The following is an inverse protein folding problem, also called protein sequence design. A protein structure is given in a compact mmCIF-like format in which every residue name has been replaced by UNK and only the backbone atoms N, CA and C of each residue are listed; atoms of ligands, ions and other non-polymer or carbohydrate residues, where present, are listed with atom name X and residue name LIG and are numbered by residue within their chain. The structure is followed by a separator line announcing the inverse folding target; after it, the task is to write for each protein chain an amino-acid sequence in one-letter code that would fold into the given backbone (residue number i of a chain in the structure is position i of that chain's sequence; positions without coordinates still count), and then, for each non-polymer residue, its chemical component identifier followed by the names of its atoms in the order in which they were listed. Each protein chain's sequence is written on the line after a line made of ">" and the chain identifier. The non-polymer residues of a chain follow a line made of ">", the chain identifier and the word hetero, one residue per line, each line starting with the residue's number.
data_IF_454754785577
#
_entry.id   IF_454754785577
#
_cell.length_a   1.000
_cell.length_b   1.000
_cell.length_c   1.000
_cell.angle_alpha   90.00
_cell.angle_beta   90.00
_cell.angle_gamma   90.00
#
_symmetry.space_group_name_H-M   'P 1'
#
loop_
_entity.id
_entity.type
_entity.pdbx_description
1 polymer ?
#
# COMPACT_ATOMS: atom_id res chain seq x y z
N UNK A 1 4.54 29.16 10.61
CA UNK A 1 5.02 28.48 9.37
C UNK A 1 5.27 27.16 9.25
N UNK A 2 4.55 26.43 8.17
CA UNK A 2 4.99 25.09 7.84
C UNK A 2 6.00 25.13 7.05
N UNK A 3 7.39 24.54 7.74
CA UNK A 3 8.48 24.13 6.82
C UNK A 3 8.19 23.13 5.91
N UNK A 4 8.40 23.64 4.95
CA UNK A 4 7.98 23.39 3.72
C UNK A 4 8.70 21.77 3.45
N UNK A 5 7.99 21.05 2.79
CA UNK A 5 7.95 19.20 2.75
C UNK A 5 8.78 18.85 1.72
N UNK A 6 10.04 19.39 2.05
CA UNK A 6 11.58 18.88 1.52
C UNK A 6 12.20 17.05 1.93
N UNK A 7 12.62 16.74 1.33
CA UNK A 7 12.60 15.03 1.80
C UNK A 7 14.73 14.97 0.69
N UNK A 8 15.32 14.90 1.93
CA UNK A 8 16.75 14.74 1.01
C UNK A 8 16.50 13.44 0.19
N UNK A 9 17.40 13.78 -1.05
CA UNK A 9 17.32 12.28 -2.02
C UNK A 9 18.66 11.16 -1.53
N UNK A 10 19.56 12.16 -0.70
CA UNK A 10 20.15 11.30 0.21
C UNK A 10 20.13 10.04 0.74
N UNK A 11 18.65 10.39 0.79
CA UNK A 11 18.08 9.07 2.15
C UNK A 11 17.87 8.18 0.91
N UNK A 12 17.77 7.71 -0.28
CA UNK A 12 16.67 7.49 -1.42
C UNK A 12 18.10 6.44 -1.95
N UNK A 13 19.17 6.62 -1.72
CA UNK A 13 20.63 5.98 -2.38
C UNK A 13 21.64 6.31 -2.37
N UNK A 14 22.82 5.79 -2.86
CA UNK A 14 24.18 6.32 -2.89
C UNK A 14 24.69 7.63 -2.87
N UNK A 15 25.59 8.14 -2.52
CA UNK A 15 26.19 9.38 -2.36
C UNK A 15 26.11 9.70 -4.60
N UNK A 16 26.20 8.91 -5.12
CA UNK A 16 26.87 9.00 -7.05
C UNK A 16 25.18 9.70 -7.60
N UNK A 17 24.22 8.60 -6.83
CA UNK A 17 22.62 9.51 -7.06
C UNK A 17 22.36 11.26 -6.69
N UNK A 18 22.72 10.69 -5.03
CA UNK A 18 22.32 12.11 -4.29
C UNK A 18 23.41 13.50 -5.30
N UNK A 19 24.15 13.50 -6.06
CA UNK A 19 25.16 14.34 -6.71
C UNK A 19 24.54 14.34 -8.16
N UNK A 20 24.42 13.17 -8.90
CA UNK A 20 23.80 13.44 -10.25
C UNK A 20 22.28 14.36 -10.06
N UNK A 21 21.71 13.87 -8.97
CA UNK A 21 20.30 14.78 -8.78
C UNK A 21 20.53 16.41 -8.27
N UNK A 22 21.35 16.42 -7.43
CA UNK A 22 22.25 17.81 -7.39
C UNK A 22 22.40 18.43 -8.60
N UNK A 23 22.81 17.99 -8.78
CA UNK A 23 23.99 18.76 -10.71
C UNK A 23 22.74 18.86 -11.66
N UNK A 24 21.57 17.83 -12.04
CA UNK A 24 20.14 18.05 -12.31
C UNK A 24 19.72 19.05 -11.99
N UNK A 25 19.09 19.02 -10.91
CA UNK A 25 18.20 20.46 -10.03
C UNK A 25 19.52 21.91 -10.88
N UNK A 26 20.76 22.04 -10.64
CA UNK A 26 21.40 22.78 -11.07
C UNK A 26 21.02 22.98 -12.67
N UNK A 27 21.47 22.28 -13.25
CA UNK A 27 21.22 22.11 -15.06
C UNK A 27 19.62 22.88 -14.88
N UNK A 28 18.02 22.54 -14.36
CA UNK A 28 17.19 22.94 -14.34
C UNK A 28 17.21 24.31 -13.56
N UNK A 29 18.29 25.20 -13.52
CA UNK A 29 18.35 26.59 -12.56
C UNK A 29 17.67 26.55 -11.54
N UNK A 30 17.66 25.60 -10.69
CA UNK A 30 16.59 25.37 -9.18
C UNK A 30 17.54 26.01 -8.38
N UNK A 31 17.82 26.87 -7.16
CA UNK A 31 18.37 27.96 -6.42
C UNK A 31 18.08 27.72 -5.23
N UNK A 32 16.64 26.91 -4.47
CA UNK A 32 16.59 26.71 -2.94
C UNK A 32 16.58 25.33 -3.52
N UNK A 33 16.63 25.04 -1.73
CA UNK A 33 16.58 23.32 -1.48
C UNK A 33 17.33 22.30 -2.89
N UNK A 34 18.21 22.36 -2.75
CA UNK A 34 19.36 21.69 -3.27
C UNK A 34 19.63 20.61 -3.09
N UNK A 35 19.50 19.44 -3.52
CA UNK A 35 19.47 18.24 -2.71
C UNK A 35 18.30 17.45 -2.11
N UNK A 36 17.12 18.44 -2.07
CA UNK A 36 16.12 17.90 -1.73
C UNK A 36 14.71 17.56 -3.14
N UNK A 37 13.85 16.63 -2.43
CA UNK A 37 12.66 16.37 -3.38
C UNK A 37 11.74 16.75 -2.52
N UNK A 38 10.78 17.68 -3.86
CA UNK A 38 9.25 18.55 -3.60
C UNK A 38 8.43 17.33 -3.44
N UNK A 39 8.10 17.21 -4.67
CA UNK A 39 7.36 16.07 -5.10
C UNK A 39 7.91 14.44 -5.22
N UNK A 40 7.35 13.77 -6.04
CA UNK A 40 7.70 12.45 -6.38
C UNK A 40 8.33 12.85 -8.19
N UNK A 41 6.94 13.87 -8.48
CA UNK A 41 6.99 14.24 -9.87
C UNK A 41 8.54 14.96 -9.88
N UNK A 42 9.48 15.44 -9.07
CA UNK A 42 10.68 15.97 -9.37
C UNK A 42 12.19 14.86 -9.81
N UNK A 43 11.38 13.84 -9.18
CA UNK A 43 12.30 12.53 -8.99
C UNK A 43 12.21 11.74 -10.76
N UNK A 44 11.06 11.83 -10.64
CA UNK A 44 10.67 11.13 -11.85
C UNK A 44 11.08 12.14 -13.50
N UNK A 45 11.18 13.27 -13.38
CA UNK A 45 11.60 14.43 -14.16
C UNK A 45 13.50 13.92 -14.26
N UNK A 46 13.93 13.70 -13.43
CA UNK A 46 15.48 13.38 -12.95
C UNK A 46 15.39 11.96 -13.34
N UNK A 47 14.99 11.07 -13.30
CA UNK A 47 14.93 9.57 -13.60
C UNK A 47 15.40 9.73 -15.24
N UNK A 48 14.05 10.35 -15.57
CA UNK A 48 14.02 10.23 -17.29
C UNK A 48 14.89 10.59 -17.69
N UNK A 49 15.43 12.53 -17.14
CA UNK A 49 16.56 13.24 -18.26
C UNK A 49 18.08 12.78 -18.01
N UNK A 50 18.18 11.64 -16.99
CA UNK A 50 19.35 10.70 -16.92
C UNK A 50 19.17 9.24 -18.00
N UNK A 51 18.01 8.99 -18.26
CA UNK A 51 17.99 7.67 -18.84
C UNK A 51 17.66 8.38 -20.48
N UNK A 52 18.57 8.89 -20.97
CA UNK A 52 18.86 9.08 -22.29
C UNK A 52 19.29 8.28 -23.10
N UNK A 53 18.72 6.81 -22.83
CA UNK A 53 19.10 5.33 -23.88
C UNK A 53 19.06 5.79 -24.71
N UNK A 54 20.01 5.90 -25.73
CA UNK A 54 20.29 6.38 -27.33
C UNK A 54 18.71 4.89 -28.29
N UNK A 55 17.37 4.86 -27.48
CA UNK A 55 16.36 3.96 -27.78
C UNK A 55 16.06 4.13 -29.63
N UNK A 56 16.69 5.00 -30.05
CA UNK A 56 16.58 5.13 -31.38
C UNK A 56 17.36 4.02 -32.75
N UNK A 57 16.83 3.10 -32.71
CA UNK A 57 17.06 2.63 -33.86
C UNK A 57 15.79 3.00 -35.08
N UNK A 58 15.50 4.62 -35.16
CA UNK A 58 14.58 4.36 -35.79
C UNK A 58 14.67 4.22 -37.64
N UNK A 59 14.76 2.80 -37.58
CA UNK A 59 14.82 1.90 -39.20
C UNK A 59 13.50 1.53 -39.50
N UNK A 60 11.91 1.50 -38.30
CA UNK A 60 11.05 1.16 -38.91
C UNK A 60 10.00 2.62 -38.28
N UNK A 61 10.06 3.23 -39.44
CA UNK A 61 8.93 4.55 -39.01
C UNK A 61 7.70 3.99 -40.32
N UNK A 62 7.31 3.74 -39.08
CA UNK A 62 5.44 3.31 -39.10
C UNK A 62 4.95 4.82 -38.94
N UNK A 63 3.48 5.24 -39.53
CA UNK A 63 2.96 6.27 -39.80
C UNK A 63 2.67 6.13 -37.96
N UNK A 64 3.31 5.50 -36.81
CA UNK A 64 3.04 5.69 -35.65
C UNK A 64 3.62 7.38 -35.07
N UNK A 65 2.49 8.07 -33.67
CA UNK A 65 3.16 8.74 -33.35
C UNK A 65 4.01 7.97 -31.75
N UNK A 66 4.88 8.83 -31.65
CA UNK A 66 6.45 8.37 -31.41
C UNK A 66 6.22 9.40 -30.05
N UNK A 67 6.34 8.91 -29.05
CA UNK A 67 6.79 9.81 -27.71
C UNK A 67 8.18 10.33 -27.77
N UNK A 68 8.70 11.94 -27.53
CA UNK A 68 9.72 12.54 -28.45
C UNK A 68 10.59 12.40 -27.45
N UNK A 69 10.98 11.76 -26.27
CA UNK A 69 12.23 11.52 -25.47
C UNK A 69 12.43 10.14 -25.70
N UNK A 70 11.18 8.89 -24.78
CA UNK A 70 11.72 7.78 -24.83
C UNK A 70 10.99 7.11 -26.66
N UNK A 71 10.74 7.88 -27.13
CA UNK A 71 10.93 7.10 -28.64
C UNK A 71 9.53 6.08 -29.10
N UNK A 72 8.68 5.62 -27.57
CA UNK A 72 8.02 4.62 -27.76
C UNK A 72 6.73 5.20 -28.41
N UNK A 73 6.24 3.75 -29.42
CA UNK A 73 4.85 4.20 -29.88
C UNK A 73 3.79 4.21 -29.32
N UNK A 74 3.08 5.51 -29.51
CA UNK A 74 1.83 6.10 -28.40
C UNK A 74 0.22 5.74 -28.86
N UNK A 75 -0.22 5.38 -28.78
CA UNK A 75 -1.65 5.24 -29.22
C UNK A 75 -2.32 6.27 -30.38
N UNK A 76 -2.77 6.56 -31.38
CA UNK A 76 -3.33 7.45 -32.16
C UNK A 76 -3.94 8.86 -31.65
N UNK A 77 -4.56 8.14 -30.70
CA UNK A 77 -5.43 9.03 -29.40
C UNK A 77 -4.50 10.09 -28.81
N UNK A 78 -3.54 9.35 -28.43
CA UNK A 78 -2.90 10.50 -27.41
C UNK A 78 -2.13 11.29 -27.51
N UNK A 79 -2.16 12.47 -26.94
CA UNK A 79 -1.66 13.54 -27.13
C UNK A 79 -0.05 13.39 -27.50
N UNK A 80 0.55 14.30 -28.03
CA UNK A 80 1.74 14.86 -28.08
C UNK A 80 2.62 14.60 -26.76
N UNK A 81 3.21 13.78 -25.86
CA UNK A 81 3.85 13.47 -25.18
C UNK A 81 5.07 13.41 -25.20
N UNK A 82 6.39 14.09 -24.28
CA UNK A 82 7.45 13.76 -24.03
C UNK A 82 7.37 12.12 -23.46
N UNK A 83 6.80 11.69 -22.62
CA UNK A 83 7.19 10.15 -22.71
C UNK A 83 5.71 9.41 -22.68
N UNK A 84 6.14 8.19 -23.10
CA UNK A 84 4.72 7.37 -23.11
C UNK A 84 4.11 7.38 -21.51
N UNK A 85 3.07 7.01 -21.93
CA UNK A 85 2.39 6.46 -20.18
C UNK A 85 2.72 5.41 -19.22
N UNK A 86 3.36 4.70 -19.86
CA UNK A 86 3.85 3.29 -19.43
C UNK A 86 5.15 3.71 -18.76
N UNK A 87 6.42 4.37 -19.36
CA UNK A 87 7.74 4.96 -18.84
C UNK A 87 7.18 6.16 -18.19
N UNK A 88 6.22 6.70 -17.41
CA UNK A 88 5.82 7.78 -16.71
C UNK A 88 5.46 6.51 -15.17
N UNK A 89 4.65 5.72 -15.30
CA UNK A 89 4.30 4.47 -14.53
C UNK A 89 5.37 4.05 -14.10
N UNK A 90 6.22 3.41 -14.86
CA UNK A 90 7.85 3.19 -14.56
C UNK A 90 8.56 3.65 -14.10
N UNK A 91 8.64 4.73 -13.87
CA UNK A 91 10.16 5.51 -13.25
C UNK A 91 8.92 5.76 -11.82
N UNK A 92 7.83 6.10 -11.54
CA UNK A 92 6.96 6.45 -10.57
C UNK A 92 7.05 4.97 -9.51
N UNK A 93 7.10 4.12 -10.18
CA UNK A 93 6.88 2.60 -9.38
C UNK A 93 8.62 2.73 -9.02
N UNK A 94 9.45 2.38 -10.14
CA UNK A 94 11.10 2.81 -9.79
C UNK A 94 11.48 3.84 -8.41
N UNK A 95 10.68 4.99 -8.15
CA UNK A 95 10.88 6.13 -7.15
C UNK A 95 10.28 5.11 -6.07
N UNK A 96 8.75 4.28 -6.16
CA UNK A 96 8.08 3.64 -4.83
C UNK A 96 9.11 2.16 -4.64
N UNK A 97 10.46 1.98 -5.36
CA UNK A 97 11.03 0.40 -5.01
C UNK A 97 12.16 0.99 -4.02
N UNK A 98 12.81 2.50 -4.58
CA UNK A 98 13.68 3.00 -3.56
C UNK A 98 13.25 3.63 -2.44
N UNK A 99 12.35 4.19 -2.27
CA UNK A 99 11.79 4.67 -0.73
C UNK A 99 11.39 3.54 0.10
N UNK A 100 11.00 2.32 -0.62
CA UNK A 100 11.02 1.07 0.16
C UNK A 100 12.17 0.67 0.70
N UNK A 101 12.94 0.50 -0.42
CA UNK A 101 14.27 0.05 0.22
C UNK A 101 14.97 0.77 1.05
N UNK A 102 14.62 2.15 0.41
CA UNK A 102 15.66 3.08 1.82
C UNK A 102 14.74 2.54 3.45
N UNK A 103 13.52 2.70 3.04
CA UNK A 103 12.59 2.13 4.63
C UNK A 103 13.03 1.07 5.26
N UNK A 104 13.82 -0.21 4.67
CA UNK A 104 13.97 -0.94 4.83
C UNK A 104 15.31 -1.10 5.61
N UNK A 105 16.02 0.12 5.37
CA UNK A 105 17.69 -0.05 5.63
C UNK A 105 17.22 0.62 7.15
N UNK A 106 16.06 1.28 7.68
CA UNK A 106 15.87 2.09 8.31
C UNK A 106 14.83 1.00 8.99
N UNK A 107 14.99 -0.54 9.07
CA UNK A 107 13.89 -1.47 9.92
C UNK A 107 12.71 -1.92 9.27
N UNK A 108 12.31 -0.93 8.54
CA UNK A 108 10.74 -1.03 7.85
C UNK A 108 9.98 -0.24 8.42
N UNK A 109 8.55 0.08 8.64
CA UNK A 109 7.65 0.51 8.78
C UNK A 109 7.25 0.50 10.49
N UNK A 110 7.26 -0.26 11.37
CA UNK A 110 7.11 -0.76 12.60
C UNK A 110 8.20 -0.88 12.90
N UNK A 111 9.48 -0.57 13.03
CA UNK A 111 10.51 -0.37 14.28
C UNK A 111 10.58 0.62 14.95
N UNK A 112 10.32 0.49 15.94
CA UNK A 112 10.04 2.32 17.04
C UNK A 112 12.01 1.99 17.47
N UNK A 113 12.47 3.09 16.60
CA UNK A 113 13.81 3.41 17.09
C UNK A 113 13.89 4.10 18.23
N UNK A 114 14.58 3.60 19.32
CA UNK A 114 15.18 4.26 20.26
C UNK A 114 16.04 5.89 20.09
N UNK A 115 16.30 5.91 18.83
CA UNK A 115 16.95 6.83 18.74
C UNK A 115 16.40 7.72 17.92
N UNK A 116 16.32 9.13 18.37
CA UNK A 116 15.46 10.01 17.91
C UNK A 116 15.71 10.74 16.32
N UNK A 117 17.03 10.58 15.87
CA UNK A 117 17.59 10.76 14.61
C UNK A 117 16.75 9.71 13.43
N UNK A 118 16.94 8.59 13.50
CA UNK A 118 16.66 7.37 13.07
C UNK A 118 14.86 7.76 12.91
N UNK A 119 14.34 7.92 14.15
CA UNK A 119 12.73 8.41 13.91
C UNK A 119 12.61 9.38 13.42
N UNK A 120 13.39 10.40 12.87
CA UNK A 120 13.07 11.51 12.12
C UNK A 120 13.07 11.02 10.88
N UNK A 121 14.28 10.07 10.54
CA UNK A 121 14.37 9.59 9.01
C UNK A 121 13.36 8.98 8.66
N UNK A 122 12.59 7.93 9.55
CA UNK A 122 11.48 6.71 9.51
C UNK A 122 10.07 7.63 9.20
N UNK A 123 10.27 9.07 10.24
CA UNK A 123 8.65 9.62 9.50
C UNK A 123 8.82 10.35 8.41
N UNK A 124 9.90 10.31 7.98
CA UNK A 124 10.09 11.33 6.60
C UNK A 124 9.94 10.62 5.63
N UNK A 125 10.60 9.27 5.74
CA UNK A 125 10.71 8.10 4.53
C UNK A 125 8.64 7.69 4.56
N UNK A 126 8.12 7.92 6.01
CA UNK A 126 6.60 7.23 5.83
C UNK A 126 5.84 8.58 5.27
N UNK A 127 6.49 10.07 5.16
CA UNK A 127 5.49 10.73 4.51
C UNK A 127 5.96 10.92 2.87
N UNK A 128 7.14 10.31 2.67
CA UNK A 128 6.98 10.62 1.32
C UNK A 128 6.57 9.40 0.44
N UNK A 129 6.64 8.18 0.98
CA UNK A 129 5.76 7.01 1.04
C UNK A 129 4.44 7.28 0.62
N UNK A 130 3.82 8.20 1.69
CA UNK A 130 2.19 8.06 1.25
C UNK A 130 1.97 9.76 0.19
N UNK A 131 3.33 10.07 0.16
CA UNK A 131 3.11 11.57 -1.09
C UNK A 131 2.84 11.06 -2.17
N UNK A 132 4.14 10.14 -2.30
CA UNK A 132 4.24 8.92 -3.64
C UNK A 132 2.93 8.25 -4.28
N UNK A 133 2.16 7.53 -2.71
CA UNK A 133 1.06 6.75 -3.72
C UNK A 133 0.07 7.57 -3.63
N UNK A 134 0.26 8.70 -3.37
CA UNK A 134 -1.26 9.91 -3.82
C UNK A 134 -0.95 10.27 -4.99
N UNK A 135 0.59 10.49 -5.29
CA UNK A 135 0.93 11.14 -7.20
C UNK A 135 0.02 9.58 -7.61
N UNK A 136 0.81 8.75 -7.39
CA UNK A 136 0.50 7.56 -8.05
C UNK A 136 -0.35 7.12 -8.38
N UNK A 137 -1.41 7.71 -7.44
CA UNK A 137 -3.52 7.01 -7.23
C UNK A 137 -3.62 7.99 -7.91
N UNK A 138 -3.23 9.58 -8.15
CA UNK A 138 -3.85 10.44 -9.05
C UNK A 138 -3.17 10.23 -10.73
N UNK A 139 -2.21 10.21 -10.75
CA UNK A 139 -1.97 9.49 -12.33
C UNK A 139 -2.57 8.56 -12.58
N UNK A 140 -2.38 7.39 -11.83
CA UNK A 140 -3.38 6.39 -12.20
C UNK A 140 -4.61 6.87 -12.86
N UNK A 141 -5.41 7.06 -12.00
CA UNK A 141 -7.02 7.50 -12.42
C UNK A 141 -7.06 9.05 -13.43
N UNK A 142 -5.88 9.40 -13.49
CA UNK A 142 -5.75 10.21 -15.08
C UNK A 142 -5.90 9.31 -16.50
N UNK A 143 -4.75 8.19 -15.81
CA UNK A 143 -4.94 7.36 -17.18
C UNK A 143 -5.93 6.56 -17.33
N UNK A 144 -6.86 6.32 -16.30
CA UNK A 144 -7.95 5.44 -17.03
C UNK A 144 -9.18 6.16 -17.54
N UNK A 145 -8.89 7.69 -17.19
CA UNK A 145 -9.67 8.18 -17.95
C UNK A 145 -9.62 8.65 -20.03
N UNK A 146 -8.40 8.51 -20.19
CA UNK A 146 -7.25 8.39 -21.20
C UNK A 146 -7.77 6.75 -21.95
N UNK A 147 -8.15 5.53 -21.03
CA UNK A 147 -8.37 4.59 -21.25
C UNK A 147 -9.89 4.58 -22.09
N UNK A 148 -10.01 5.42 -21.37
CA UNK A 148 -11.98 5.38 -21.99
C UNK A 148 -11.86 6.18 -23.32
N UNK A 149 -11.13 7.43 -23.37
CA UNK A 149 -10.78 7.70 -24.73
C UNK A 149 -10.13 7.08 -25.89
N UNK A 150 -8.96 6.45 -25.47
CA UNK A 150 -8.43 5.40 -26.30
C UNK A 150 -9.22 4.18 -26.53
N UNK A 151 -10.28 3.63 -26.00
CA UNK A 151 -11.55 2.80 -26.06
C UNK A 151 -12.46 3.56 -27.26
N UNK A 152 -12.99 4.98 -26.70
CA UNK A 152 -14.06 5.47 -27.67
C UNK A 152 -13.33 5.65 -29.00
N UNK A 153 -12.27 6.00 -29.33
CA UNK A 153 -11.49 6.43 -30.59
C UNK A 153 -10.81 5.08 -31.50
N UNK A 154 -11.28 3.45 -31.03
CA UNK A 154 -10.62 2.76 -31.65
C UNK A 154 -12.41 2.22 -31.94
N UNK A 155 -13.49 2.48 -30.83
CA UNK A 155 -14.68 2.13 -31.53
C UNK A 155 -15.41 3.00 -32.73
N UNK A 156 -14.72 4.22 -33.20
CA UNK A 156 -14.59 5.18 -33.97
C UNK A 156 -14.09 5.02 -35.33
N UNK A 157 -12.90 3.69 -35.16
CA UNK A 157 -12.11 3.57 -35.92
C UNK A 157 -11.57 2.32 -36.37
N UNK A 158 -12.50 1.59 -36.59
CA UNK A 158 -12.43 -0.07 -36.50
C UNK A 158 -11.36 -0.28 -38.07
N UNK A 159 -11.06 0.30 -38.73
CA UNK A 159 -10.27 0.15 -40.29
C UNK A 159 -8.86 0.55 -39.65
N UNK A 160 -9.09 1.30 -38.59
CA UNK A 160 -7.18 1.36 -38.49
C UNK A 160 -6.94 0.43 -37.50
N UNK A 161 -6.67 -0.77 -38.61
CA UNK A 161 -5.32 -2.22 -37.93
C UNK A 161 -4.31 -1.96 -37.04
N UNK A 162 -4.50 -1.19 -36.35
CA UNK A 162 -3.23 -1.05 -35.63
C UNK A 162 -2.52 -2.58 -34.90
N UNK A 163 -1.37 -3.12 -34.52
CA UNK A 163 -1.27 -3.82 -34.19
C UNK A 163 -0.59 -3.15 -32.32
N UNK A 164 -1.95 -3.07 -31.64
CA UNK A 164 -1.99 -3.19 -30.43
C UNK A 164 -1.19 -3.22 -29.68
N UNK A 165 -0.47 -4.79 -29.59
CA UNK A 165 0.75 -5.52 -29.36
C UNK A 165 2.05 -5.04 -28.80
N UNK A 166 2.25 -4.34 -29.71
CA UNK A 166 3.48 -2.75 -29.69
C UNK A 166 3.14 -1.67 -29.43
N UNK A 167 2.20 -1.40 -29.23
CA UNK A 167 1.53 0.58 -28.38
C UNK A 167 2.06 -0.35 -27.43
N UNK A 168 2.85 1.33 -26.94
CA UNK A 168 2.67 1.97 -24.60
C UNK A 168 1.19 2.36 -24.80
N UNK A 169 -0.13 1.99 -25.02
CA UNK A 169 -0.94 2.53 -24.48
C UNK A 169 -1.00 2.85 -23.09
N UNK A 170 -2.03 3.72 -22.96
CA UNK A 170 -2.79 3.89 -21.58
C UNK A 170 -3.07 3.23 -20.74
N UNK A 171 -3.91 1.86 -21.59
CA UNK A 171 -4.09 0.63 -20.86
C UNK A 171 -3.48 -0.12 -20.17
N UNK A 172 -1.98 -0.32 -20.80
CA UNK A 172 -1.12 -0.87 -20.30
C UNK A 172 -0.30 -0.49 -19.15
N UNK A 173 -0.05 1.04 -19.23
CA UNK A 173 -0.07 2.06 -18.27
C UNK A 173 -0.42 1.59 -17.23
N UNK A 174 -1.79 2.03 -16.72
CA UNK A 174 -2.72 0.93 -16.10
C UNK A 174 -2.91 -0.40 -15.10
N UNK A 175 -2.81 -0.74 -16.13
CA UNK A 175 -2.03 -2.46 -15.76
C UNK A 175 -1.46 -2.36 -14.83
N UNK A 176 0.33 -1.91 -15.78
CA UNK A 176 1.78 -1.49 -15.14
C UNK A 176 1.32 -0.80 -13.60
N UNK A 177 0.40 0.28 -13.14
CA UNK A 177 0.42 1.11 -11.91
C UNK A 177 -0.42 0.12 -11.28
N UNK A 178 -1.62 -0.63 -11.46
CA UNK A 178 -2.09 -1.59 -10.29
C UNK A 178 -1.74 -2.96 -10.12
N UNK A 179 -0.85 -3.43 -11.25
CA UNK A 179 -0.48 -5.10 -10.80
C UNK A 179 1.02 -4.52 -10.19
N UNK A 180 1.66 -3.80 -10.15
CA UNK A 180 2.90 -3.85 -9.37
C UNK A 180 3.03 -2.95 -8.27
N UNK A 181 2.10 -2.13 -7.99
CA UNK A 181 1.97 -1.88 -6.16
C UNK A 181 1.74 -3.10 -6.00
N UNK A 182 2.49 -3.66 -5.26
CA UNK A 182 2.74 -4.44 -4.39
C UNK A 182 3.24 -3.16 -2.90
N UNK A 183 2.50 -3.73 -1.82
CA UNK A 183 2.65 -3.40 -0.98
C UNK A 183 3.94 -3.79 -0.25
N UNK A 184 5.32 -3.09 0.27
CA UNK A 184 5.88 -3.86 0.94
C UNK A 184 5.47 -5.10 2.29
N UNK A 185 4.86 -5.77 1.84
CA UNK A 185 5.21 -7.14 2.38
C UNK A 185 6.39 -7.56 2.92
N UNK A 186 6.72 -7.82 3.65
CA UNK A 186 8.27 -7.70 4.48
C UNK A 186 8.01 -9.19 4.01
N UNK A 187 9.28 -9.54 3.25
CA UNK A 187 10.15 -10.88 3.15
C UNK A 187 10.73 -11.30 3.75
N UNK A 188 9.83 -12.03 5.20
CA UNK A 188 10.22 -12.85 6.32
C UNK A 188 11.74 -13.64 6.50
N UNK A 189 12.18 -13.65 5.49
CA UNK A 189 13.12 -14.30 5.30
C UNK A 189 14.54 -13.71 5.17
N UNK A 190 14.29 -12.26 5.51
CA UNK A 190 15.31 -11.12 5.56
C UNK A 190 16.13 -10.59 6.87
N UNK A 191 15.15 -11.09 7.88
CA UNK A 191 15.43 -10.67 9.37
C UNK A 191 15.88 -11.42 9.85
N UNK A 192 16.05 -13.21 9.75
CA UNK A 192 17.05 -13.76 10.31
C UNK A 192 18.36 -13.99 10.05
N UNK A 193 19.07 -12.86 9.48
CA UNK A 193 20.60 -13.23 9.32
C UNK A 193 21.10 -11.49 9.93
N UNK A 194 20.87 -10.99 11.02
CA UNK A 194 22.07 -10.25 11.52
C UNK A 194 22.72 -10.65 13.06
N UNK A 195 23.78 -10.39 13.14
CA UNK A 195 24.73 -10.96 14.34
C UNK A 195 24.57 -10.30 14.93
N UNK A 196 24.71 -11.27 16.13
CA UNK A 196 24.45 -11.51 17.48
C UNK A 196 25.87 -10.98 18.43
N UNK A 197 25.84 -9.74 18.56
CA UNK A 197 26.87 -9.04 19.66
C UNK A 197 26.40 -8.11 20.38
N UNK A 198 26.08 -8.10 22.02
CA UNK A 198 26.42 -7.47 23.12
C UNK A 198 25.19 -7.13 23.90
N UNK A 199 24.93 -7.97 24.70
CA UNK A 199 23.76 -7.81 26.26
C UNK A 199 23.94 -6.77 26.83
N UNK A 200 23.22 -5.84 26.67
CA UNK A 200 22.95 -4.71 28.07
C UNK A 200 21.49 -5.03 28.50
N UNK A 201 21.76 -5.16 29.92
CA UNK A 201 20.34 -5.03 30.36
C UNK A 201 20.22 -3.83 30.17
N UNK A 202 18.87 -3.06 29.77
CA UNK A 202 18.10 -2.00 30.76
C UNK A 202 17.52 -2.03 31.75
N UNK A 203 17.44 -1.29 32.69
CA UNK A 203 16.03 -1.06 33.25
C UNK A 203 14.59 -0.61 32.95
N UNK A 204 13.91 -1.16 33.27
CA UNK A 204 12.15 -0.64 33.64
C UNK A 204 12.35 0.63 33.97
N UNK A 205 12.13 2.04 32.94
CA UNK A 205 11.83 3.67 33.45
C UNK A 205 10.36 3.15 32.76
N UNK A 206 9.56 4.23 33.51
CA UNK A 206 8.17 4.97 33.61
C UNK A 206 8.05 5.36 32.36
N UNK A 207 6.71 4.86 31.16
CA UNK A 207 6.32 5.75 29.72
C UNK A 207 5.39 6.81 30.30
N UNK A 208 6.59 7.78 29.91
CA UNK A 208 5.87 9.06 30.26
C UNK A 208 4.86 9.18 28.93
N UNK A 209 3.81 9.37 29.11
CA UNK A 209 2.28 9.95 27.89
C UNK A 209 3.22 11.08 27.21
N UNK A 210 3.04 11.36 25.88
CA UNK A 210 3.66 12.71 25.11
C UNK A 210 2.05 13.13 24.65
N UNK A 211 1.50 14.12 24.88
CA UNK A 211 0.42 14.73 23.62
C UNK A 211 1.30 15.20 22.35
N UNK A 212 0.27 14.82 21.47
CA UNK A 212 0.67 15.69 20.48
C UNK A 212 -0.14 16.51 19.72
N UNK A 213 0.01 18.09 19.89
CA UNK A 213 -0.89 18.86 19.13
C UNK A 213 -1.39 18.99 18.11
N UNK A 214 -2.40 18.95 17.04
CA UNK A 214 -2.47 18.97 15.13
C UNK A 214 -2.62 20.60 14.91
N UNK A 215 -1.96 21.23 13.94
CA UNK A 215 -2.14 22.47 13.93
C UNK A 215 -3.56 22.63 12.51
N UNK A 216 -5.04 23.11 12.90
CA UNK A 216 -5.98 23.74 12.01
C UNK A 216 -5.12 24.82 10.89
N UNK A 217 -4.81 24.27 9.33
CA UNK A 217 -4.56 25.03 8.45
C UNK A 217 -6.22 25.55 7.81
N UNK A 218 -6.17 26.69 7.99
CA UNK A 218 -7.24 27.78 7.37
C UNK A 218 -7.00 27.68 6.19
N UNK A 219 -7.52 27.57 4.84
CA UNK A 219 -6.64 27.87 3.16
C UNK A 219 -8.23 28.84 3.32
N UNK A 220 -8.09 30.00 2.96
CA UNK A 220 -7.99 31.08 2.29
C UNK A 220 -8.22 31.19 0.99
N UNK A 221 -9.06 30.93 0.01
CA UNK A 221 -8.92 31.15 -1.36
C UNK A 221 -9.42 32.32 -2.06
N UNK A 222 -8.26 33.60 -2.30
CA UNK A 222 -8.85 34.63 -2.83
C UNK A 222 -9.07 34.27 -4.32
N UNK A 223 -10.53 34.37 -4.66
CA UNK A 223 -10.91 34.68 -5.50
C UNK A 223 -11.04 35.86 -6.45
N UNK A 224 -10.34 36.48 -7.47
CA UNK A 224 -10.41 37.14 -8.21
C UNK A 224 -11.19 36.78 -9.67
N UNK A 225 -12.41 37.47 -9.63
CA UNK A 225 -12.51 38.39 -11.03
C UNK A 225 -13.95 39.15 -10.85
N UNK A 226 -14.33 40.35 -11.16
CA UNK A 226 -15.28 41.55 -11.29
C UNK A 226 -16.51 40.52 -11.98
N UNK A 227 -17.63 41.19 -11.18
CA UNK A 227 -18.78 41.51 -12.02
C UNK A 227 -19.34 42.79 -11.51
N UNK A 228 -19.55 43.95 -11.79
CA UNK A 228 -20.46 44.89 -11.18
C UNK A 228 -21.85 44.76 -11.41
N UNK A 229 -22.17 44.68 -10.07
CA UNK A 229 -23.93 45.12 -9.39
C UNK A 229 -24.16 45.57 -8.06
N UNK A 230 -24.24 46.59 -8.07
CA UNK A 230 -25.18 47.55 -6.56
C UNK A 230 -26.10 46.70 -5.81
N UNK A 231 -25.57 46.82 -4.75
CA UNK A 231 -26.26 46.12 -3.63
C UNK A 231 -26.03 45.86 -2.68
N UNK A 232 -26.28 46.77 -1.06
CA UNK A 232 -25.59 46.86 -0.35
C UNK A 232 -26.50 45.69 0.34
N UNK A 233 -25.37 44.65 1.17
CA UNK A 233 -25.30 43.81 2.12
C UNK A 233 -24.95 44.21 3.59
N UNK A 234 -25.71 43.95 4.71
CA UNK A 234 -24.88 44.37 6.00
C UNK A 234 -23.50 43.65 6.35
N UNK A 235 -22.83 44.01 7.11
CA UNK A 235 -21.77 43.37 7.88
C UNK A 235 -22.23 42.57 8.69
N UNK A 236 -21.81 41.04 8.41
CA UNK A 236 -22.03 40.11 9.12
C UNK A 236 -20.96 40.06 10.39
N UNK A 237 -20.54 40.66 11.63
CA UNK A 237 -19.66 39.94 12.51
C UNK A 237 -19.86 38.66 13.29
N UNK A 238 -18.96 37.89 12.36
CA UNK A 238 -18.93 36.91 13.31
C UNK A 238 -18.43 36.37 14.36
N UNK A 239 -19.36 36.09 15.22
CA UNK A 239 -19.16 35.89 16.81
C UNK A 239 -18.78 35.04 17.13
N UNK A 240 -17.57 35.09 17.85
CA UNK A 240 -16.33 34.18 18.31
C UNK A 240 -17.34 32.55 19.61
N UNK A 241 -17.89 32.90 19.17
CA UNK A 241 -18.35 32.01 20.74
C UNK A 241 -19.62 30.63 20.40
N UNK A 242 -19.64 29.83 19.09
CA UNK A 242 -20.15 28.99 19.08
C UNK A 242 -19.84 28.00 18.13
N UNK A 243 -18.48 27.54 18.52
CA UNK A 243 -17.69 26.28 18.00
C UNK A 243 -17.86 25.62 19.62
N UNK A 244 -18.49 24.29 19.64
CA UNK A 244 -18.53 23.32 20.63
C UNK A 244 -17.09 23.08 20.50
N UNK A 245 -16.55 22.84 21.42
CA UNK A 245 -15.13 22.69 21.96
C UNK A 245 -15.06 20.68 21.92
N UNK A 246 -14.73 20.39 20.91
CA UNK A 246 -13.93 18.65 20.97
C UNK A 246 -12.81 18.50 21.57
N UNK A 247 -13.81 18.03 23.37
CA UNK A 247 -12.86 17.75 24.06
C UNK A 247 -12.23 16.33 23.74
N UNK A 248 -10.72 16.68 23.15
CA UNK A 248 -10.17 14.81 23.01
C UNK A 248 -9.45 14.79 24.25
N UNK A 249 -10.64 13.87 24.96
CA UNK A 249 -10.15 13.14 26.56
C UNK A 249 -9.69 11.63 25.46
N UNK A 250 -8.83 10.83 27.03
CA UNK A 250 -7.68 9.37 26.30
C UNK A 250 -9.50 8.34 26.12
N UNK A 251 -9.44 8.15 25.02
CA UNK A 251 -10.31 7.19 23.95
C UNK A 251 -11.65 7.58 23.94
N UNK A 252 -11.58 8.43 22.91
CA UNK A 252 -13.25 8.66 22.08
C UNK A 252 -13.74 7.09 22.23
N UNK A 253 -15.05 6.95 23.44
CA UNK A 253 -16.20 6.10 23.21
C UNK A 253 -16.54 5.47 21.38
N UNK A 254 -15.40 4.68 20.74
CA UNK A 254 -15.73 4.00 19.50
C UNK A 254 -17.31 4.34 19.16
N UNK A 255 -18.20 3.76 20.13
CA UNK A 255 -19.54 3.49 19.64
C UNK A 255 -20.18 4.99 19.33
N UNK A 256 -19.71 5.81 19.59
CA UNK A 256 -20.03 7.82 19.30
C UNK A 256 -19.52 8.02 17.99
N UNK A 257 -18.40 7.33 17.54
CA UNK A 257 -17.81 7.57 16.67
C UNK A 257 -18.04 6.64 15.25
N UNK A 258 -18.81 5.51 15.25
CA UNK A 258 -18.80 4.59 13.96
C UNK A 258 -20.33 5.41 12.73
N UNK A 259 -19.69 5.16 11.76
CA UNK A 259 -20.49 6.10 10.80
C UNK A 259 -22.12 5.60 10.83
N UNK A 260 -22.60 4.19 11.81
CA UNK A 260 -23.65 3.52 12.14
C UNK A 260 -24.54 4.58 13.28
N UNK A 261 -23.92 4.84 14.13
CA UNK A 261 -24.68 5.75 15.32
C UNK A 261 -25.36 7.08 14.34
N UNK A 262 -26.60 7.56 15.17
CA UNK A 262 -27.64 8.48 14.45
C UNK A 262 -27.10 9.66 14.79
N UNK A 263 -26.10 9.96 16.21
CA UNK A 263 -24.75 11.31 16.27
C UNK A 263 -23.71 11.21 15.17
N UNK A 264 -23.28 10.29 14.44
CA UNK A 264 -22.18 10.76 13.39
C UNK A 264 -22.16 12.03 13.05
N UNK A 265 -21.74 12.88 13.04
CA UNK A 265 -21.47 14.29 11.57
C UNK A 265 -20.86 13.75 10.16
N UNK A 266 -21.10 13.13 9.35
CA UNK A 266 -20.03 12.94 8.64
C UNK A 266 -19.48 14.22 8.59
N UNK A 267 -17.79 14.33 8.34
CA UNK A 267 -16.89 15.49 8.09
C UNK A 267 -16.52 15.30 6.32
N UNK A 268 -15.71 16.66 6.76
CA UNK A 268 -15.88 17.15 4.99
C UNK A 268 -15.44 16.13 4.43
N UNK A 269 -14.52 15.34 4.74
CA UNK A 269 -13.89 13.96 3.72
C UNK A 269 -14.49 12.45 4.04
N UNK A 270 -15.53 12.54 4.42
CA UNK A 270 -16.53 11.52 4.58
C UNK A 270 -17.11 11.16 3.43
N UNK A 271 -17.03 10.05 2.92
CA UNK A 271 -18.23 9.57 1.67
C UNK A 271 -19.49 10.37 1.44
N UNK A 272 -19.87 10.87 0.34
CA UNK A 272 -21.40 11.73 -0.02
C UNK A 272 -22.19 10.27 0.12
N UNK A 273 -21.95 9.47 -0.57
CA UNK A 273 -23.04 8.30 -0.69
C UNK A 273 -22.78 7.43 0.58
N UNK A 274 -24.31 7.23 1.40
CA UNK A 274 -24.55 6.55 1.95
C UNK A 274 -23.82 4.92 2.04
N UNK A 275 -23.84 4.48 0.48
CA UNK A 275 -22.93 3.34 0.01
C UNK A 275 -21.64 3.09 0.26
N UNK A 276 -21.03 4.55 0.05
CA UNK A 276 -19.96 4.42 -1.10
C UNK A 276 -18.66 3.57 -0.46
N UNK A 277 -18.60 4.02 0.54
CA UNK A 277 -17.45 2.67 1.10
C UNK A 277 -17.91 2.16 2.60
N UNK A 278 -17.64 1.01 2.18
CA UNK A 278 -17.91 -0.15 3.80
C UNK A 278 -17.43 0.41 4.43
N UNK A 279 -17.56 0.75 5.98
CA UNK A 279 -17.05 1.21 7.12
C UNK A 279 -16.21 0.48 7.60
N UNK A 280 -14.84 0.20 6.90
CA UNK A 280 -14.16 -0.45 7.88
C UNK A 280 -13.27 0.06 8.60
N UNK A 281 -13.56 0.93 8.84
CA UNK A 281 -13.55 2.02 9.86
C UNK A 281 -14.02 0.89 11.47
N UNK A 282 -12.72 0.69 12.01
CA UNK A 282 -13.37 0.11 13.42
C UNK A 282 -14.35 -1.18 13.49
N UNK A 283 -14.41 -1.82 11.77
CA UNK A 283 -15.09 -3.45 11.43
C UNK A 283 -14.13 -3.99 12.37
N UNK A 284 -14.64 -4.44 13.36
CA UNK A 284 -14.46 -5.87 13.72
C UNK A 284 -14.82 -7.37 12.85
N UNK A 285 -14.65 -6.71 11.73
CA UNK A 285 -15.77 -8.29 10.53
C UNK A 285 -14.45 -8.92 10.69
N UNK A 286 -14.81 -10.08 11.32
CA UNK A 286 -14.01 -11.18 11.78
C UNK A 286 -13.96 -11.46 10.30
N UNK A 287 -14.55 -11.69 9.45
CA UNK A 287 -14.53 -11.89 7.99
C UNK A 287 -13.28 -11.53 7.33
N UNK A 288 -13.66 -10.03 7.30
CA UNK A 288 -12.01 -9.09 7.05
C UNK A 288 -10.53 -9.79 7.49
N UNK A 289 -10.94 -9.61 8.90
CA UNK A 289 -9.37 -10.17 9.56
C UNK A 289 -9.40 -11.55 8.96
N UNK A 290 -10.14 -12.52 8.79
CA UNK A 290 -9.71 -13.80 8.41
C UNK A 290 -9.47 -13.80 6.28
N UNK A 291 -9.69 -13.08 5.71
CA UNK A 291 -9.73 -12.70 4.77
C UNK A 291 -8.06 -12.54 4.38
N UNK A 292 -7.30 -11.79 5.49
CA UNK A 292 -5.90 -11.29 5.46
C UNK A 292 -5.04 -12.17 5.86
N UNK A 293 -5.27 -13.28 6.19
CA UNK A 293 -4.34 -14.38 6.20
C UNK A 293 -3.55 -15.06 5.46
N UNK A 294 -2.38 -15.40 5.75
CA UNK A 294 -1.66 -16.10 4.85
C UNK A 294 -1.85 -17.24 3.95
N UNK A 295 -2.19 -18.10 3.13
CA UNK A 295 -2.93 -19.41 2.91
C UNK A 295 -1.21 -20.02 2.30
N UNK A 296 -0.72 -21.14 3.33
CA UNK A 296 -0.32 -21.95 2.93
C UNK A 296 -0.86 -23.47 2.48
N UNK A 297 -0.39 -24.49 1.48
CA UNK A 297 -1.38 -25.47 0.53
C UNK A 297 0.00 -26.34 0.19
N UNK A 298 -1.22 -27.69 1.21
CA UNK A 298 0.20 -28.76 1.49
C UNK A 298 -0.61 -30.35 1.06
N UNK A 299 0.11 -30.98 0.11
CA UNK A 299 -0.60 -32.08 -0.63
C UNK A 299 -0.65 -33.56 0.64
N UNK A 300 -0.07 -33.75 1.48
CA UNK A 300 -0.02 -34.66 2.39
C UNK A 300 -0.65 -34.51 3.56
N UNK A 301 -1.63 -35.55 4.17
CA UNK A 301 -2.19 -35.59 5.57
C UNK A 301 -0.66 -35.55 7.01
N UNK A 302 0.34 -36.00 6.08
CA UNK A 302 1.23 -35.49 7.38
C UNK A 302 2.43 -34.49 7.19
N UNK A 303 1.51 -33.63 7.83
CA UNK A 303 1.75 -31.91 7.81
C UNK A 303 3.14 -32.36 9.01
N UNK A 304 4.14 -31.97 8.34
CA UNK A 304 5.64 -32.27 9.05
C UNK A 304 5.94 -30.44 8.73
N UNK A 305 6.32 -29.86 10.62
CA UNK A 305 6.21 -28.15 10.22
C UNK A 305 7.45 -27.86 9.93
N UNK A 306 8.45 -28.38 10.00
CA UNK A 306 9.75 -28.42 8.72
C UNK A 306 9.36 -27.57 7.59
N UNK A 307 8.76 -27.91 7.14
CA UNK A 307 7.90 -28.15 5.38
C UNK A 307 7.58 -26.23 5.64
N UNK A 308 7.36 -25.90 6.37
CA UNK A 308 6.67 -24.30 6.37
C UNK A 308 7.61 -22.79 6.34
N UNK A 309 9.11 -23.29 6.40
CA UNK A 309 9.99 -22.95 6.51
C UNK A 309 10.26 -22.28 5.51
N UNK A 310 9.62 -23.66 4.54
CA UNK A 310 10.40 -23.70 3.11
C UNK A 310 9.09 -23.36 2.33
N UNK A 311 8.16 -23.07 2.65
CA UNK A 311 6.89 -23.10 1.66
C UNK A 311 6.78 -21.44 1.16
N UNK A 312 6.30 -21.56 -0.50
CA UNK A 312 5.57 -20.09 -0.58
C UNK A 312 4.28 -20.13 -0.31
N UNK A 313 3.90 -19.00 0.32
CA UNK A 313 2.50 -18.45 0.44
C UNK A 313 1.87 -18.43 -0.70
N UNK A 314 0.55 -19.02 -1.17
CA UNK A 314 -0.37 -18.58 -1.95
C UNK A 314 -1.06 -17.94 -2.09
N UNK A 315 -1.30 -16.73 -1.33
CA UNK A 315 -1.87 -15.38 -0.68
C UNK A 315 -2.01 -15.39 0.07
N UNK A 316 -3.00 -14.07 0.15
CA UNK A 316 -4.48 -14.09 0.98
C UNK A 316 -5.45 -15.48 1.03
N UNK A 317 -6.07 -15.12 2.45
CA UNK A 317 -7.61 -16.09 2.30
C UNK A 317 -8.33 -16.02 1.80
N UNK A 318 -9.37 -14.18 1.71
CA UNK A 318 -9.83 -13.91 1.09
C UNK A 318 -9.67 -14.15 -0.60
N UNK A 319 -8.71 -14.26 -1.25
CA UNK A 319 -8.23 -14.29 -3.01
C UNK A 319 -8.07 -16.02 -3.29
N UNK A 320 -8.35 -16.42 -2.15
CA UNK A 320 -7.70 -18.49 -2.17
C UNK A 320 -9.04 -18.83 -2.73
N UNK A 321 -8.62 -19.75 -3.55
CA UNK A 321 -9.68 -20.88 -4.71
C UNK A 321 -10.67 -21.58 -3.38
N UNK A 322 -9.88 -22.00 -1.88
CA UNK A 322 -10.22 -22.31 -0.50
C UNK A 322 -10.98 -21.78 -0.11
N UNK A 323 -11.02 -20.31 -0.09
CA UNK A 323 -11.80 -19.24 0.67
C UNK A 323 -13.37 -19.99 1.28
N UNK A 324 -14.30 -20.26 0.48
CA UNK A 324 -15.39 -21.04 1.31
C UNK A 324 -15.31 -21.97 1.93
N UNK A 325 -13.82 -22.82 1.85
CA UNK A 325 -14.06 -23.92 2.39
C UNK A 325 -13.42 -23.55 3.63
N UNK A 326 -12.31 -22.90 4.01
CA UNK A 326 -11.75 -21.85 4.84
C UNK A 326 -12.79 -21.37 6.33
N UNK A 327 -13.76 -20.34 4.96
CA UNK A 327 -14.96 -20.13 6.15
C UNK A 327 -15.28 -21.13 6.78
N UNK A 328 -16.15 -22.20 6.06
CA UNK A 328 -16.87 -23.10 6.31
C UNK A 328 -16.35 -23.97 7.55
N UNK A 329 -15.22 -23.92 7.72
CA UNK A 329 -14.53 -24.90 8.65
C UNK A 329 -13.80 -23.89 9.45
N UNK A 330 -13.73 -23.06 9.56
CA UNK A 330 -13.11 -21.89 10.68
C UNK A 330 -15.26 -21.49 11.69
N UNK A 331 -16.07 -21.21 10.74
CA UNK A 331 -17.54 -21.18 11.27
C UNK A 331 -17.63 -22.60 12.25
N UNK A 332 -17.83 -23.47 11.32
CA UNK A 332 -17.93 -25.17 12.24
C UNK A 332 -17.29 -25.43 13.42
N UNK A 333 -16.00 -24.59 13.49
CA UNK A 333 -15.14 -24.85 14.71
C UNK A 333 -15.27 -23.60 15.84
N UNK A 334 -15.99 -22.70 15.41
CA UNK A 334 -16.51 -21.71 16.25
C UNK A 334 -18.15 -22.61 17.16
N UNK A 335 -18.62 -23.13 15.95
CA UNK A 335 -19.64 -23.21 16.48
C UNK A 335 -19.82 -24.58 17.46
N UNK A 336 -19.12 -25.17 17.20
CA UNK A 336 -18.67 -26.56 17.92
C UNK A 336 -18.02 -25.72 19.13
N UNK A 337 -17.14 -25.01 19.10
CA UNK A 337 -16.79 -24.26 20.43
C UNK A 337 -15.06 -24.97 20.50
N UNK A 338 -14.73 -25.42 19.44
CA UNK A 338 -13.50 -25.87 19.40
C UNK A 338 -12.68 -24.65 18.69
N UNK A 339 -12.73 -23.24 18.71
CA UNK A 339 -12.01 -22.19 18.13
C UNK A 339 -13.23 -20.87 18.91
N UNK A 340 -11.98 -20.38 19.69
CA UNK A 340 -12.36 -19.23 20.08
C UNK A 340 -12.22 -17.93 19.20
N UNK A 341 -12.85 -16.57 19.15
CA UNK A 341 -12.31 -15.75 18.73
C UNK A 341 -11.04 -15.19 18.87
N UNK A 342 -10.71 -15.31 20.25
CA UNK A 342 -9.38 -14.67 20.83
C UNK A 342 -8.39 -15.48 20.19
N UNK A 343 -8.68 -16.89 19.60
CA UNK A 343 -7.52 -18.11 18.83
C UNK A 343 -7.63 -17.27 17.04
N UNK A 344 -8.81 -16.73 16.88
CA UNK A 344 -8.45 -16.50 15.18
C UNK A 344 -7.97 -15.12 15.67
N UNK A 345 -7.98 -14.75 16.31
CA UNK A 345 -7.13 -13.32 16.85
C UNK A 345 -5.71 -12.91 16.45
N UNK A 346 -5.16 -14.42 17.21
CA UNK A 346 -3.86 -14.56 17.00
C UNK A 346 -3.30 -15.44 16.10
N UNK A 347 -3.87 -16.03 14.91
CA UNK A 347 -3.39 -16.27 13.74
C UNK A 347 -2.88 -15.67 12.82
N UNK A 348 -2.07 -15.96 12.40
CA UNK A 348 -0.84 -14.93 11.46
C UNK A 348 -1.41 -15.63 9.96
N UNK A 349 -1.66 -17.23 9.93
CA UNK A 349 -1.47 -17.81 8.81
C UNK A 349 -2.66 -19.29 9.02
N UNK A 350 -2.63 -19.79 7.55
CA UNK A 350 -3.56 -20.76 7.15
C UNK A 350 -3.39 -21.63 6.49
N UNK A 351 -3.18 -22.68 7.30
CA UNK A 351 -2.43 -24.06 6.57
C UNK A 351 -4.21 -25.00 5.81
N UNK A 352 -3.71 -24.82 4.29
CA UNK A 352 -4.93 -26.19 4.03
C UNK A 352 -4.00 -27.14 3.54
N UNK A 353 -3.98 -28.47 4.03
CA UNK A 353 -4.36 -29.73 3.42
C UNK A 353 -4.74 -30.48 2.22
N UNK A 354 -4.56 -30.40 1.02
CA UNK A 354 -5.20 -30.77 0.13
C UNK A 354 -4.88 -32.33 -0.38
N UNK A 355 -5.85 -33.45 -0.65
CA UNK A 355 -5.27 -34.72 -1.57
C UNK A 355 -6.07 -34.27 -3.09
N UNK A 356 -5.58 -34.30 -4.18
CA UNK A 356 -5.74 -34.83 -5.57
C UNK A 356 -6.08 -32.99 -5.91
N UNK A 357 -6.13 -32.19 -5.33
CA UNK A 357 -6.17 -30.71 -5.30
C UNK A 357 -7.49 -30.44 -4.38
N UNK A 358 -8.39 -31.66 -3.64
CA UNK A 358 -9.63 -31.51 -2.82
C UNK A 358 -9.28 -31.09 -1.43
N UNK A 359 -10.06 -29.84 -0.86
CA UNK A 359 -9.68 -29.82 0.47
C UNK A 359 -10.04 -31.03 1.47
N UNK A 360 -8.71 -30.80 2.46
CA UNK A 360 -9.14 -32.07 3.51
C UNK A 360 -9.29 -31.39 4.77
N UNK A 361 -8.00 -30.34 4.67
CA UNK A 361 -8.16 -30.33 6.31
C UNK A 361 -7.83 -28.58 6.50
N UNK A 362 -8.08 -27.92 7.58
CA UNK A 362 -7.64 -26.71 7.70
C UNK A 362 -7.14 -26.89 9.37
N UNK A 363 -5.55 -25.99 8.95
CA UNK A 363 -4.67 -25.16 10.48
C UNK A 363 -4.36 -24.19 10.45
N UNK A 364 -4.95 -24.00 11.43
CA UNK A 364 -4.74 -22.02 12.01
C UNK A 364 -3.45 -21.99 13.07
N UNK A 365 -2.24 -21.41 12.50
CA UNK A 365 -1.26 -20.83 13.09
C UNK A 365 -0.66 -19.74 13.63
N UNK A 366 -1.29 -19.86 14.55
CA UNK A 366 -0.08 -18.11 15.93
C UNK A 366 1.16 -18.71 15.72
N UNK A 367 0.95 -17.43 15.33
CA UNK A 367 3.53 -17.48 15.41
C UNK A 367 3.45 -16.36 17.04
N UNK A 368 4.29 -17.64 17.47
CA UNK A 368 4.44 -16.67 19.61
C UNK A 368 5.62 -15.43 18.99
N UNK A 369 5.25 -13.86 19.38
CA UNK A 369 6.11 -13.31 19.09
C UNK A 369 7.23 -12.75 20.17
N UNK A 370 7.21 -14.10 20.63
CA UNK A 370 7.86 -14.31 22.92
C UNK A 370 9.45 -14.56 22.44
N UNK A 371 9.92 -15.07 21.06
CA UNK A 371 11.47 -15.66 21.00
C UNK A 371 12.90 -15.15 21.70
N UNK A 372 12.23 -13.98 22.86
CA UNK A 372 13.60 -13.38 23.22
C UNK A 372 13.63 -14.25 24.44
N UNK A 373 12.89 -15.25 25.07
CA UNK A 373 14.01 -15.89 26.63
C UNK A 373 13.33 -17.49 26.36
N UNK A 374 14.47 -18.06 25.96
CA UNK A 374 15.27 -19.39 26.74
C UNK A 374 16.18 -20.40 25.53
N UNK A 375 17.59 -20.32 26.62
CA UNK A 375 18.26 -20.88 26.11
C UNK A 375 17.64 -22.45 25.42
N UNK A 376 17.16 -23.27 24.56
CA UNK A 376 17.67 -24.35 23.89
C UNK A 376 18.34 -24.21 22.28
N UNK A 377 18.88 -25.05 21.97
CA UNK A 377 19.52 -25.67 21.13
C UNK A 377 19.24 -24.61 19.43
N UNK A 378 19.81 -24.20 18.67
CA UNK A 378 19.22 -23.62 17.69
C UNK A 378 18.68 -24.47 16.27
N UNK A 379 17.41 -24.23 16.17
CA UNK A 379 16.76 -25.02 15.12
C UNK A 379 15.05 -25.05 15.68
N UNK A 380 14.43 -24.95 16.60
CA UNK A 380 13.30 -25.14 16.49
C UNK A 380 12.39 -23.61 17.54
N UNK A 381 12.02 -23.14 16.16
CA UNK A 381 11.14 -22.67 16.36
C UNK A 381 9.45 -23.02 17.34
N UNK A 382 9.67 -22.71 18.42
CA UNK A 382 8.31 -23.42 19.44
C UNK A 382 7.06 -23.03 19.37
N UNK A 383 6.16 -23.70 18.59
CA UNK A 383 4.68 -23.47 18.20
C UNK A 383 3.98 -23.66 19.60
N UNK A 384 3.25 -22.76 19.93
CA UNK A 384 2.07 -23.14 21.50
C UNK A 384 1.00 -23.69 21.27
N UNK A 385 0.67 -23.22 20.05
CA UNK A 385 -0.59 -23.87 19.91
C UNK A 385 -0.95 -24.67 18.39
N UNK A 386 -1.55 -26.15 18.11
CA UNK A 386 -2.20 -26.53 16.73
C UNK A 386 -3.76 -26.49 16.72
N UNK A 387 -4.74 -25.52 16.47
CA UNK A 387 -5.85 -26.53 16.74
C UNK A 387 -6.39 -27.53 15.06
N UNK A 388 -6.55 -28.28 15.38
CA UNK A 388 -7.15 -29.33 14.04
C UNK A 388 -8.72 -29.09 14.19
N UNK A 389 -8.91 -28.86 12.81
CA UNK A 389 -10.36 -28.79 12.78
C UNK A 389 -10.50 -30.16 11.80
N UNK A 390 -11.12 -31.21 12.21
CA UNK A 390 -11.56 -32.18 11.37
C UNK A 390 -12.51 -31.97 10.75
N UNK A 391 -12.90 -31.54 9.68
CA UNK A 391 -14.28 -31.89 8.39
C UNK A 391 -14.35 -33.29 8.20
N UNK A 392 -15.36 -33.95 9.11
CA UNK A 392 -15.72 -35.41 8.18
C UNK A 392 -15.97 -35.05 7.00
N UNK A 393 -15.39 -35.86 6.07
CA UNK A 393 -15.52 -35.48 4.70
C UNK A 393 -17.19 -36.22 4.45
N UNK A 394 -18.49 -36.00 3.62
CA UNK A 394 -19.38 -36.17 3.85
C UNK A 394 -18.94 -37.93 3.19
N UNK A 395 -19.26 -38.56 3.87
CA UNK A 395 -19.52 -39.91 3.03
C UNK A 395 -20.38 -39.74 1.91
N UNK A 396 -19.65 -40.32 0.96
CA UNK A 396 -20.32 -40.02 -0.76
C UNK A 396 -20.69 -41.48 -0.61
N UNK A 397 -21.80 -41.83 0.04
CA UNK A 397 -22.52 -43.49 -0.21
C UNK A 397 -22.15 -43.61 -1.65
N UNK A 398 -21.89 -43.85 -2.15
CA UNK A 398 -21.52 -44.47 -3.84
C UNK A 398 -21.91 -46.09 -3.44
N UNK A 399 -23.81 -45.90 -3.68
CA UNK A 399 -24.64 -46.86 -4.08
C UNK A 399 -24.43 -47.14 -4.68
N UNK A 400 -23.50 -47.95 -5.41
CA UNK A 400 -23.15 -49.11 -6.61
C UNK A 400 -24.41 -50.11 -7.07
N UNK A 401 -25.86 -49.65 -7.68
CA UNK A 401 -26.77 -50.61 -7.78
C UNK A 401 -25.90 -51.17 -9.52
#
# INVERSE_FOLDING_TARGET
>A
MSTPNFFPIALLGSNILNNAYIAWQRQCGKTGNIGFLGLAADYVDFCIDQDTRDFIDRTGAGTHHLASKCGHPLHPSAEDHEYCPVCIVDVYLIFGRRVASAWDRFGGPWQSSANPRFAQQCRLLRRVWICFRLELAQLTSSLEEEVDAESEWEAKHPDYGVDTARLRTTANAVICATTMVKYPVVDDSILCSRDSSGSQTRPTSQRRRKTVHFMSVAIVFEKDSSIEASGGIPNHRKDPLLLPQVHDGPSRPLEKWTRRETDYEPGRYASKSPEGWADTSFMKDQVYSLGQLKVYVFPDPSFDKSWLDTAESEGFASEHRFWPDICSSINAGMSDETISWNMVAQVHCVVVSTRDDIFQHLRLLAMDDDLSNERTPVGATKWTSVSEILMQAPETVLACD
#
